data_IF_029282612306
#
_entry.id   IF_029282612306
#
_cell.length_a   1.000
_cell.length_b   1.000
_cell.length_c   1.000
_cell.angle_alpha   90.00
_cell.angle_beta   90.00
_cell.angle_gamma   90.00
#
_symmetry.space_group_name_H-M   'P 1'
#
loop_
_entity.id
_entity.type
_entity.pdbx_description
1 polymer ?
#
# COMPACT_ATOMS: atom_id res chain seq x y z
N UNK A 1 8.92 -13.03 1.30
CA UNK A 1 8.45 -11.94 1.45
C UNK A 1 8.79 -10.57 0.99
N UNK A 2 8.48 -10.03 -0.08
CA UNK A 2 9.34 -8.67 -0.55
C UNK A 2 8.01 -7.65 0.30
N UNK A 3 8.97 -6.72 1.00
CA UNK A 3 7.80 -6.00 1.45
C UNK A 3 7.77 -4.95 0.36
N UNK A 4 6.81 -4.20 -0.01
CA UNK A 4 6.70 -3.23 -0.76
C UNK A 4 7.08 -1.22 -0.03
N UNK A 5 7.47 -0.62 -0.50
CA UNK A 5 8.42 0.40 -0.52
C UNK A 5 7.85 1.55 -0.89
N UNK A 6 7.72 2.95 -0.45
CA UNK A 6 6.90 4.30 -1.94
C UNK A 6 8.38 4.50 -2.47
N UNK A 7 8.29 5.10 -3.24
CA UNK A 7 9.11 5.41 -4.37
C UNK A 7 10.07 6.87 -3.61
N UNK A 8 8.75 7.77 -2.93
CA UNK A 8 9.51 8.48 -2.64
C UNK A 8 10.38 9.02 -1.15
N UNK A 9 10.84 7.95 -0.88
CA UNK A 9 11.56 8.01 0.61
C UNK A 9 12.77 8.89 0.55
N UNK A 10 13.52 9.52 -0.24
CA UNK A 10 14.70 10.08 -1.00
C UNK A 10 14.00 12.25 -0.39
N UNK A 11 12.81 12.04 -0.41
CA UNK A 11 11.99 13.27 -0.57
C UNK A 11 10.75 13.54 0.57
N UNK A 12 10.47 12.78 1.04
CA UNK A 12 9.66 12.81 2.17
C UNK A 12 10.13 12.49 3.38
N UNK A 13 10.18 13.37 4.64
CA UNK A 13 9.96 13.20 5.90
C UNK A 13 9.70 12.17 6.58
N UNK A 14 10.40 11.85 7.88
CA UNK A 14 10.03 10.31 8.75
C UNK A 14 8.67 10.67 9.07
N UNK A 15 8.11 11.26 9.70
CA UNK A 15 6.84 12.09 9.83
C UNK A 15 5.78 11.33 8.85
N UNK A 16 5.86 11.88 7.48
CA UNK A 16 4.95 11.82 6.16
C UNK A 16 4.92 10.23 5.50
N UNK A 17 6.52 9.81 5.98
CA UNK A 17 6.30 8.62 5.78
C UNK A 17 5.44 7.25 6.85
N UNK A 18 5.43 8.07 8.11
CA UNK A 18 4.94 7.01 9.44
C UNK A 18 3.12 7.55 8.86
N UNK A 19 3.25 8.89 8.49
CA UNK A 19 1.34 8.82 8.94
C UNK A 19 1.17 8.04 7.20
N UNK A 20 1.38 7.98 6.30
CA UNK A 20 1.23 7.01 5.11
C UNK A 20 0.82 5.73 5.53
N UNK A 21 2.34 4.99 6.65
CA UNK A 21 1.75 4.00 6.42
C UNK A 21 0.70 3.64 7.63
N UNK A 22 0.59 4.56 8.64
CA UNK A 22 -1.06 4.29 9.50
C UNK A 22 -1.93 4.80 8.33
N UNK A 23 -2.13 4.97 7.29
CA UNK A 23 -2.95 5.35 6.23
C UNK A 23 -3.59 4.43 5.72
N UNK A 24 -2.61 3.80 5.38
CA UNK A 24 -2.55 2.00 4.58
C UNK A 24 -3.27 0.91 5.21
N UNK A 25 -2.58 1.31 6.55
CA UNK A 25 -2.78 0.02 7.41
C UNK A 25 -4.10 0.12 7.87
N UNK A 26 -4.68 1.66 7.99
CA UNK A 26 -6.19 1.58 8.10
C UNK A 26 -7.29 1.30 7.00
N UNK A 27 -6.38 2.02 6.00
CA UNK A 27 -7.30 1.30 4.94
C UNK A 27 -7.74 -0.03 4.38
N UNK A 28 -6.35 -0.64 4.75
CA UNK A 28 -6.48 -2.71 4.62
C UNK A 28 -7.49 -2.92 6.06
N UNK A 29 -7.59 -2.34 6.70
CA UNK A 29 -8.31 -3.16 7.78
C UNK A 29 -10.15 -2.69 7.10
N UNK A 30 -10.14 -1.68 6.95
CA UNK A 30 -11.26 -1.06 5.90
C UNK A 30 -11.73 -2.13 5.09
N UNK A 31 -10.88 -2.19 3.64
CA UNK A 31 -10.85 -3.17 2.85
C UNK A 31 -11.57 -4.69 3.28
N UNK A 32 -10.75 -5.34 4.21
CA UNK A 32 -11.54 -6.60 5.12
C UNK A 32 -12.78 -6.30 5.63
N UNK A 33 -13.05 -5.41 6.05
CA UNK A 33 -14.03 -5.03 6.40
C UNK A 33 -15.43 -4.80 5.92
N UNK A 34 -14.86 -5.07 4.48
CA UNK A 34 -15.95 -4.39 2.92
C UNK A 34 -16.91 -3.28 3.34
N UNK A 35 -15.78 -2.24 4.28
CA UNK A 35 -16.77 -0.73 4.44
C UNK A 35 -15.78 0.23 2.90
N UNK A 36 -15.28 -0.27 2.36
CA UNK A 36 -14.48 0.46 1.39
C UNK A 36 -14.22 -0.43 0.47
N UNK A 37 -14.76 0.01 -1.30
CA UNK A 37 -14.12 -0.68 -2.17
C UNK A 37 -13.02 -1.09 -2.82
N UNK A 38 -12.59 -2.05 -3.18
CA UNK A 38 -11.11 -2.47 -4.13
C UNK A 38 -10.90 -1.32 -4.76
N UNK A 39 -11.60 -0.05 -5.24
CA UNK A 39 -11.06 0.86 -6.05
C UNK A 39 -10.34 2.11 -5.10
N UNK A 40 -11.48 2.15 -3.85
CA UNK A 40 -10.89 2.97 -3.09
C UNK A 40 -9.85 2.59 -2.22
N UNK A 41 -9.54 1.61 -2.26
CA UNK A 41 -8.45 0.97 -1.29
C UNK A 41 -7.30 1.61 -2.11
N UNK A 42 -7.32 1.30 -3.44
CA UNK A 42 -6.03 1.47 -4.46
C UNK A 42 -5.58 2.95 -4.43
N UNK A 43 -7.10 3.57 -4.52
CA UNK A 43 -6.94 5.31 -4.59
C UNK A 43 -6.27 5.67 -3.52
N UNK A 44 -6.56 5.25 -1.92
CA UNK A 44 -5.49 5.42 -0.58
C UNK A 44 -4.59 5.03 -0.62
N UNK A 45 -3.88 3.93 -1.00
CA UNK A 45 -2.59 3.75 -1.59
C UNK A 45 -1.81 4.41 -2.41
N UNK A 46 -2.34 4.47 -3.51
CA UNK A 46 -1.80 5.57 -4.57
C UNK A 46 -1.12 7.34 -3.97
N UNK A 47 -2.19 7.50 -3.05
CA UNK A 47 -2.47 8.58 -2.62
C UNK A 47 -0.87 8.89 -1.45
N UNK A 48 -0.68 7.65 -0.72
CA UNK A 48 0.50 7.17 0.18
C UNK A 48 2.27 7.55 -0.91
N UNK A 49 1.95 7.95 -1.84
CA UNK A 49 2.92 8.05 -2.78
C UNK A 49 3.53 6.58 -3.13
N UNK A 50 2.80 5.78 -3.30
CA UNK A 50 2.84 3.88 -4.00
C UNK A 50 2.42 4.16 -5.16
N UNK A 51 3.27 3.86 -6.04
CA UNK A 51 2.78 3.15 -7.65
C UNK A 51 1.83 1.83 -7.34
N UNK A 52 0.40 2.02 -7.68
CA UNK A 52 -0.64 0.90 -7.80
C UNK A 52 -0.10 -0.38 -8.32
N UNK A 53 0.80 0.16 -9.53
CA UNK A 53 0.98 -1.18 -10.49
C UNK A 53 2.12 -2.11 -9.80
N UNK A 54 3.32 -1.52 -9.13
CA UNK A 54 4.85 -2.32 -8.46
C UNK A 54 3.72 -2.88 -7.44
N UNK A 55 3.09 -2.17 -6.86
CA UNK A 55 2.11 -3.04 -5.25
C UNK A 55 1.23 -4.27 -5.93
N UNK A 56 0.78 -4.04 -6.75
CA UNK A 56 0.11 -5.48 -7.04
C UNK A 56 0.99 -6.39 -7.25
N UNK A 57 1.95 -6.05 -8.37
CA UNK A 57 3.20 -6.82 -8.92
C UNK A 57 3.69 -7.66 -7.14
N UNK A 58 4.30 -6.83 -6.73
CA UNK A 58 4.57 -7.33 -5.42
C UNK A 58 3.74 -8.23 -4.83
N UNK A 59 2.79 -7.93 -4.67
CA UNK A 59 1.35 -8.75 -4.33
C UNK A 59 1.26 -10.12 -4.88
N UNK A 60 1.61 -10.06 -6.17
CA UNK A 60 1.25 -11.18 -7.48
C UNK A 60 2.64 -12.41 -6.99
N UNK A 61 3.76 -11.47 -7.01
CA UNK A 61 4.85 -12.28 -6.76
C UNK A 61 4.91 -13.28 -5.45
N UNK A 62 4.33 -12.05 -4.49
CA UNK A 62 4.16 -13.00 -3.16
C UNK A 62 3.73 -14.03 -2.37
N UNK A 63 2.60 -14.01 -3.62
CA UNK A 63 1.39 -15.30 -3.78
C UNK A 63 1.45 -16.07 -4.47
N UNK A 64 2.60 -16.24 -5.82
CA UNK A 64 3.50 -17.36 -6.33
C UNK A 64 4.43 -17.86 -5.53
N UNK A 65 5.09 -17.13 -4.94
CA UNK A 65 6.13 -17.62 -3.89
C UNK A 65 5.11 -18.87 -2.87
N UNK A 66 4.13 -18.75 -2.53
CA UNK A 66 3.25 -18.93 -1.17
C UNK A 66 2.34 -20.45 -2.01
N UNK A 67 2.45 -20.36 -3.28
CA UNK A 67 1.65 -21.78 -3.99
C UNK A 67 2.12 -22.78 -4.20
#
# INVERSE_FOLDING_TARGET
>A
MRLWTPERFDEVSVEETSNNLIICGEALSDFFSLKITPAEYLDIVESCGVSVDEYLETINENLYDFL
#
